data_IF_412505067852
#
_entry.id   IF_412505067852
#
_cell.length_a   1.000
_cell.length_b   1.000
_cell.length_c   1.000
_cell.angle_alpha   90.00
_cell.angle_beta   90.00
_cell.angle_gamma   90.00
#
_symmetry.space_group_name_H-M   'P 1'
#
loop_
_entity.id
_entity.type
_entity.pdbx_description
1 polymer ?
#
# COMPACT_ATOMS: atom_id res chain seq x y z
N UNK A 1 -25.80 22.64 4.80
CA UNK A 1 -25.70 21.25 3.92
C UNK A 1 -26.36 20.07 4.77
N UNK A 2 -27.31 19.66 4.64
CA UNK A 2 -27.98 18.58 5.19
C UNK A 2 -26.87 17.49 5.48
N UNK A 3 -27.55 16.31 6.17
CA UNK A 3 -26.99 15.03 6.44
C UNK A 3 -27.19 14.57 5.44
N UNK A 4 -28.38 14.59 4.97
CA UNK A 4 -28.70 13.46 3.70
C UNK A 4 -27.62 13.93 2.57
N UNK A 5 -27.91 15.05 2.21
CA UNK A 5 -27.01 15.28 1.76
C UNK A 5 -25.23 14.91 1.74
N UNK A 6 -24.70 15.24 2.90
CA UNK A 6 -23.20 14.90 3.42
C UNK A 6 -22.91 13.46 3.09
N UNK A 7 -24.33 12.13 3.77
CA UNK A 7 -24.20 10.99 3.36
C UNK A 7 -23.77 10.77 1.82
N UNK A 8 -25.03 10.90 0.64
CA UNK A 8 -24.53 10.95 -0.85
C UNK A 8 -23.85 11.09 -1.09
N UNK A 9 -22.69 12.46 -0.59
CA UNK A 9 -21.63 12.85 -1.13
C UNK A 9 -20.49 11.86 -0.95
N UNK A 10 -20.37 11.18 0.76
CA UNK A 10 -19.95 10.20 0.71
C UNK A 10 -20.01 8.92 0.36
N UNK A 11 -21.47 8.58 -0.05
CA UNK A 11 -21.50 7.41 -0.82
C UNK A 11 -20.82 7.71 -2.33
N UNK A 12 -21.14 8.52 -2.75
CA UNK A 12 -20.16 8.82 -4.02
C UNK A 12 -18.53 8.77 -4.22
N UNK A 13 -18.08 9.24 -3.01
CA UNK A 13 -16.42 9.42 -2.92
C UNK A 13 -16.24 7.98 -3.07
N UNK A 14 -17.11 7.13 -2.14
CA UNK A 14 -16.51 5.76 -1.59
C UNK A 14 -17.08 5.20 -3.42
N UNK A 15 -17.57 4.78 -3.70
CA UNK A 15 -17.70 4.35 -5.32
C UNK A 15 -16.77 4.89 -5.97
N UNK A 16 -16.33 5.91 -6.28
CA UNK A 16 -15.48 6.76 -7.25
C UNK A 16 -14.12 6.19 -6.81
N UNK A 17 -14.08 5.75 -5.14
CA UNK A 17 -12.44 5.18 -4.57
C UNK A 17 -12.52 4.14 -4.85
N UNK A 18 -13.79 3.06 -5.17
CA UNK A 18 -13.30 1.70 -5.70
C UNK A 18 -12.66 1.47 -7.19
N UNK A 19 -13.68 2.45 -7.83
CA UNK A 19 -13.22 2.64 -9.21
C UNK A 19 -11.81 3.22 -9.60
N UNK A 20 -11.27 4.11 -9.08
CA UNK A 20 -10.22 4.18 -9.09
C UNK A 20 -9.10 3.15 -9.07
N UNK A 21 -9.46 2.40 -7.58
CA UNK A 21 -8.65 1.32 -7.18
C UNK A 21 -8.50 0.00 -8.25
N UNK A 22 -10.03 -0.40 -8.61
CA UNK A 22 -9.83 -1.20 -9.86
C UNK A 22 -8.98 -0.92 -11.01
N UNK A 23 -9.02 0.72 -11.58
CA UNK A 23 -8.61 1.33 -12.77
C UNK A 23 -6.86 0.59 -12.08
N UNK A 24 -6.19 1.04 -10.08
CA UNK A 24 -5.18 0.81 -10.46
C UNK A 24 -4.64 -0.36 -10.84
N UNK A 25 -5.33 -1.35 -10.37
CA UNK A 25 -4.70 -2.61 -10.46
C UNK A 25 -4.64 -3.26 -11.37
N UNK A 26 -5.51 -2.57 -12.69
CA UNK A 26 -5.03 -2.80 -14.11
C UNK A 26 -3.83 -2.74 -13.94
N UNK A 27 -3.83 -1.34 -13.92
CA UNK A 27 -2.22 -0.74 -14.39
C UNK A 27 -0.86 -1.31 -13.33
N UNK A 28 -1.45 -1.77 -12.02
CA UNK A 28 -0.36 -2.76 -11.59
C UNK A 28 -0.15 -3.96 -12.47
N UNK A 29 -1.27 -4.60 -12.71
CA UNK A 29 -0.73 -5.99 -13.66
C UNK A 29 0.10 -5.46 -14.59
N UNK A 30 -0.73 -4.40 -15.76
CA UNK A 30 -0.10 -4.51 -16.90
C UNK A 30 2.00 -3.78 -16.73
N UNK A 31 2.45 -3.37 -15.35
CA UNK A 31 3.35 -2.70 -15.38
C UNK A 31 4.61 -3.93 -14.53
N UNK A 32 3.61 -4.87 -13.70
CA UNK A 32 3.98 -6.39 -13.53
C UNK A 32 4.59 -7.30 -14.54
N UNK A 33 3.49 -7.42 -15.75
CA UNK A 33 3.66 -8.12 -17.13
C UNK A 33 4.78 -7.57 -17.59
N UNK A 34 5.58 -5.96 -17.69
CA UNK A 34 6.04 -5.22 -18.16
C UNK A 34 7.61 -5.57 -17.29
N UNK A 35 7.42 -6.01 -16.29
CA UNK A 35 8.70 -6.14 -15.23
C UNK A 35 9.19 -7.41 -15.49
N UNK A 36 8.48 -8.34 -15.64
CA UNK A 36 8.51 -9.86 -16.11
C UNK A 36 9.20 -9.78 -16.94
N UNK A 37 8.77 -9.39 -18.23
CA UNK A 37 9.03 -9.21 -19.63
C UNK A 37 10.21 -8.82 -19.51
N UNK A 38 11.04 -7.84 -19.06
CA UNK A 38 12.08 -7.13 -18.68
C UNK A 38 12.86 -8.17 -17.83
N UNK A 39 12.64 -8.59 -17.41
CA UNK A 39 12.96 -9.54 -15.86
C UNK A 39 13.88 -8.45 -14.99
N UNK A 40 13.52 -7.14 -14.70
CA UNK A 40 13.69 -5.91 -13.71
C UNK A 40 12.65 -6.14 -12.78
N UNK A 41 13.32 -5.42 -11.88
CA UNK A 41 12.78 -4.85 -10.68
C UNK A 41 12.44 -3.74 -10.54
N UNK A 42 12.82 -2.84 -11.50
CA UNK A 42 12.74 -1.13 -11.62
C UNK A 42 12.82 -0.83 -12.85
N UNK A 43 11.69 0.44 -13.06
CA UNK A 43 11.30 0.61 -14.16
C UNK A 43 11.08 1.95 -14.33
N UNK A 44 12.15 2.94 -15.34
CA UNK A 44 12.33 4.54 -15.10
C UNK A 44 12.00 4.93 -16.46
N UNK A 45 11.22 5.91 -16.11
CA UNK A 45 10.88 6.85 -17.28
C UNK A 45 11.16 8.21 -16.90
N UNK A 46 10.96 9.20 -18.13
CA UNK A 46 11.57 11.04 -17.91
C UNK A 46 11.00 11.42 -16.46
N UNK A 47 9.94 11.10 -16.00
CA UNK A 47 9.32 12.04 -14.85
C UNK A 47 8.72 10.63 -13.63
N UNK A 48 8.91 9.95 -13.68
CA UNK A 48 8.67 8.61 -12.86
C UNK A 48 9.35 7.09 -12.86
N UNK A 49 9.07 6.77 -11.90
CA UNK A 49 10.23 5.25 -11.51
C UNK A 49 9.23 4.58 -10.64
N UNK A 50 9.31 3.04 -11.12
CA UNK A 50 8.52 2.34 -10.15
C UNK A 50 9.21 1.39 -9.93
N UNK A 51 9.67 0.41 -8.45
CA UNK A 51 10.33 -0.41 -7.99
C UNK A 51 9.45 -1.19 -7.33
N UNK A 52 9.64 -2.42 -7.86
CA UNK A 52 8.90 -3.96 -7.49
C UNK A 52 9.79 -4.17 -5.87
N UNK A 53 9.19 -4.22 -4.48
CA UNK A 53 9.58 -4.41 -3.35
C UNK A 53 9.32 -5.82 -2.68
N UNK A 54 9.74 -6.83 -2.45
CA UNK A 54 9.68 -7.92 -2.02
C UNK A 54 9.62 -7.60 -0.48
N UNK A 55 8.39 -7.13 0.12
CA UNK A 55 8.19 -7.21 1.34
C UNK A 55 7.69 -8.52 2.28
N UNK A 56 8.07 -8.40 3.63
CA UNK A 56 7.28 -9.62 4.30
C UNK A 56 6.88 -9.19 5.76
N UNK A 57 5.84 -9.05 6.34
CA UNK A 57 5.30 -9.50 7.20
C UNK A 57 4.74 -10.72 8.35
N UNK A 58 5.74 -10.34 9.66
CA UNK A 58 5.27 -11.72 10.75
C UNK A 58 4.55 -10.90 11.58
N UNK A 59 3.39 -11.16 11.62
CA UNK A 59 2.63 -11.04 12.78
C UNK A 59 2.10 -11.72 13.80
N UNK A 60 2.51 -11.84 15.03
CA UNK A 60 1.38 -12.91 15.78
C UNK A 60 1.45 -11.89 17.07
N UNK A 61 0.21 -12.00 18.11
CA UNK A 61 0.01 -11.23 19.01
C UNK A 61 0.79 -11.48 20.40
N UNK A 62 1.35 -10.33 20.95
CA UNK A 62 2.39 -10.83 22.00
C UNK A 62 1.32 -11.44 23.32
N UNK A 63 0.09 -11.81 23.15
CA UNK A 63 -1.07 -12.05 24.18
C UNK A 63 -0.77 -13.23 24.43
N UNK A 64 -0.56 -13.89 23.21
CA UNK A 64 -1.42 -15.38 22.24
C UNK A 64 -0.13 -16.25 22.30
N UNK A 65 0.82 -16.01 23.25
CA UNK A 65 2.10 -17.02 23.00
C UNK A 65 3.33 -16.77 23.97
N UNK A 66 3.24 -18.31 24.33
CA UNK A 66 4.78 -18.15 25.40
C UNK A 66 6.15 -17.74 24.98
N UNK A 67 7.30 -17.14 25.27
CA UNK A 67 7.97 -16.42 24.54
C UNK A 67 9.14 -17.29 24.29
N UNK A 68 9.39 -18.62 24.51
CA UNK A 68 10.05 -19.73 24.22
C UNK A 68 9.24 -20.35 22.49
N UNK A 69 8.37 -19.94 22.45
CA UNK A 69 7.68 -20.81 21.12
C UNK A 69 7.49 -19.60 20.04
N UNK A 70 6.92 -18.31 20.42
CA UNK A 70 7.10 -16.88 19.29
C UNK A 70 8.10 -16.86 18.43
N UNK A 71 9.37 -17.20 19.41
CA UNK A 71 10.78 -17.28 18.54
C UNK A 71 10.96 -18.42 17.43
N UNK A 72 10.36 -19.17 17.67
CA UNK A 72 10.54 -21.04 16.66
C UNK A 72 9.15 -21.06 15.30
N UNK A 73 8.58 -20.49 15.28
CA UNK A 73 7.01 -21.12 14.83
C UNK A 73 6.68 -19.96 14.20
N UNK A 74 6.63 -18.37 14.05
CA UNK A 74 5.72 -16.72 13.47
C UNK A 74 5.87 -17.07 11.88
N UNK A 75 4.79 -17.03 11.22
CA UNK A 75 4.29 -17.06 10.00
C UNK A 75 4.70 -15.99 9.59
N UNK A 76 5.79 -16.00 8.16
CA UNK A 76 6.17 -14.94 7.39
C UNK A 76 5.36 -15.18 6.43
N UNK A 77 4.41 -13.82 6.18
CA UNK A 77 3.78 -13.64 4.34
C UNK A 77 4.49 -12.98 4.03
N UNK A 78 5.38 -13.02 2.69
CA UNK A 78 5.70 -12.39 1.69
C UNK A 78 4.82 -11.55 0.54
N UNK A 79 4.73 -10.37 0.81
CA UNK A 79 4.18 -9.79 -0.66
C UNK A 79 4.75 -9.07 -1.20
N UNK A 80 4.59 -8.61 -2.94
CA UNK A 80 5.44 -7.97 -3.61
C UNK A 80 4.30 -6.61 -3.78
N UNK A 81 5.27 -5.01 -3.48
CA UNK A 81 4.34 -3.98 -3.36
C UNK A 81 5.00 -3.73 -4.55
N UNK A 82 4.22 -3.23 -5.62
CA UNK A 82 4.33 -1.30 -6.38
C UNK A 82 4.68 -0.51 -5.96
N UNK A 83 5.84 0.45 -6.23
CA UNK A 83 6.28 1.82 -5.45
C UNK A 83 6.54 2.52 -6.72
N UNK A 84 5.31 3.58 -7.15
CA UNK A 84 5.29 4.59 -8.15
C UNK A 84 5.82 5.69 -7.59
N UNK A 85 6.79 6.38 -7.71
CA UNK A 85 7.24 7.68 -7.81
C UNK A 85 7.73 8.57 -8.48
N UNK A 86 7.05 10.35 -8.32
CA UNK A 86 6.99 11.21 -9.33
C UNK A 86 8.93 11.97 -8.91
N UNK A 87 9.25 11.92 -9.95
CA UNK A 87 10.63 12.35 -10.00
C UNK A 87 10.60 13.99 -9.42
N UNK A 88 11.96 14.33 -8.54
CA UNK A 88 11.68 15.66 -7.83
C UNK A 88 10.80 15.85 -6.63
N UNK A 89 9.85 14.90 -6.43
CA UNK A 89 8.71 15.08 -5.79
C UNK A 89 9.31 15.36 -4.02
N UNK A 90 8.99 15.81 -3.04
CA UNK A 90 9.39 16.17 -1.54
C UNK A 90 8.24 14.98 -1.15
N UNK A 91 9.08 14.12 -0.55
CA UNK A 91 8.22 13.32 0.26
C UNK A 91 7.01 14.30 1.51
N UNK A 92 5.86 13.64 0.97
CA UNK A 92 4.90 14.35 1.80
C UNK A 92 5.50 13.88 3.28
N UNK A 93 5.46 14.74 4.73
CA UNK A 93 5.63 14.04 5.67
C UNK A 93 4.60 13.57 6.52
N UNK A 94 4.74 11.88 6.63
CA UNK A 94 3.17 11.84 7.38
C UNK A 94 3.02 12.93 8.88
N UNK A 95 1.63 13.21 8.42
CA UNK A 95 0.48 14.29 9.24
C UNK A 95 1.15 13.25 10.64
N UNK A 96 1.60 14.48 11.85
CA UNK A 96 2.17 13.90 13.15
C UNK A 96 1.08 12.88 13.74
N UNK A 97 0.81 11.84 13.83
CA UNK A 97 0.02 11.03 14.63
C UNK A 97 -0.14 11.86 16.20
N UNK A 98 -1.28 12.23 16.18
CA UNK A 98 -2.23 13.28 17.16
C UNK A 98 -1.58 12.27 18.42
N UNK A 99 -0.78 12.87 19.72
CA UNK A 99 -0.57 12.41 20.40
C UNK A 99 -1.66 12.20 21.30
N UNK A 100 -2.25 11.34 21.62
CA UNK A 100 -3.84 11.88 22.75
C UNK A 100 -3.10 11.87 23.87
N UNK A 101 -3.28 13.37 24.36
CA UNK A 101 -3.07 13.39 25.79
C UNK A 101 -4.03 12.93 26.52
N UNK A 102 -3.26 11.88 27.49
CA UNK A 102 -3.94 11.60 28.77
C UNK A 102 -4.06 12.60 30.13
#
# INVERSE_FOLDING_TARGET
MGLEHLLEEFYHAKDRLRELEDIINEYKDKIENEMDSQRTEYLESDNYYVERRKMSSETLKKSDCPKEVWSQYATRHSYTGLYIKKKGEKRRSRSPRRRSRR
#
